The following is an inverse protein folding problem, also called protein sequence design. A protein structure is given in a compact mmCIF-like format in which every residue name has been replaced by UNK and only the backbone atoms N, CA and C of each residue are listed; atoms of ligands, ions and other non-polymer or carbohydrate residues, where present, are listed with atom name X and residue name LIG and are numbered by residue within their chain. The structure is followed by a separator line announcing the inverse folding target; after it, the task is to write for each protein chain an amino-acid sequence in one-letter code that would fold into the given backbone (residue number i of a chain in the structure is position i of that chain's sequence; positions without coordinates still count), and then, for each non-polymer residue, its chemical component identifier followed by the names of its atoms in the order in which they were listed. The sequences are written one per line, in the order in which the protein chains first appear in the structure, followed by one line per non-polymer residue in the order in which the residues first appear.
data_IF_680008411090
#
_entry.id   IF_680008411090
#
_cell.length_a   1.000
_cell.length_b   1.000
_cell.length_c   1.000
_cell.angle_alpha   90.00
_cell.angle_beta   90.00
_cell.angle_gamma   90.00
#
_symmetry.space_group_name_H-M   'P 1'
#
loop_
_entity.id
_entity.type
_entity.pdbx_description
1 polymer ?
#
# COMPACT_ATOMS: atom_id res chain seq x y z
N UNK A 1 30.18 -15.87 4.61
CA UNK A 1 30.64 -14.78 3.81
C UNK A 1 30.20 -13.70 4.02
N UNK A 2 30.29 -12.34 4.31
CA UNK A 2 29.40 -10.89 4.26
C UNK A 2 28.98 -10.93 2.93
N UNK A 3 27.75 -10.36 3.53
CA UNK A 3 27.17 -9.57 2.11
C UNK A 3 27.19 -8.25 1.88
N UNK A 4 26.97 -8.29 0.47
CA UNK A 4 27.55 -7.10 0.07
C UNK A 4 25.97 -5.91 -0.24
N UNK A 5 26.71 -4.35 0.07
CA UNK A 5 25.66 -3.99 -0.54
C UNK A 5 24.29 -3.90 -1.36
N UNK A 6 24.75 -4.41 -2.61
CA UNK A 6 24.29 -5.18 -3.53
C UNK A 6 23.13 -5.95 -3.02
N UNK A 7 24.03 -6.93 -2.45
CA UNK A 7 22.66 -8.42 -2.30
C UNK A 7 21.98 -7.98 -1.20
N UNK A 8 21.91 -6.89 -0.43
CA UNK A 8 20.99 -6.14 -0.10
C UNK A 8 19.82 -5.05 -0.44
N UNK A 9 20.72 -4.64 -1.06
CA UNK A 9 19.59 -4.12 -2.47
C UNK A 9 18.80 -5.12 -2.96
N UNK A 10 19.33 -6.02 -3.47
CA UNK A 10 18.46 -7.14 -4.17
C UNK A 10 17.59 -7.63 -3.35
N UNK A 11 17.83 -8.01 -2.30
CA UNK A 11 17.05 -8.33 -1.10
C UNK A 11 15.84 -7.32 -0.91
N UNK A 12 15.84 -6.22 -0.79
CA UNK A 12 14.91 -5.20 -0.62
C UNK A 12 13.60 -5.17 -1.64
N UNK A 13 14.33 -5.24 -2.79
CA UNK A 13 13.67 -5.33 -4.28
C UNK A 13 13.13 -6.70 -4.10
N UNK A 14 13.26 -7.73 -4.04
CA UNK A 14 12.89 -9.13 -3.61
C UNK A 14 11.34 -8.80 -2.97
N UNK A 15 11.69 -8.19 -1.94
CA UNK A 15 10.21 -8.34 -0.51
C UNK A 15 9.09 -6.90 -1.39
N UNK A 16 9.44 -5.74 -2.16
CA UNK A 16 8.68 -5.02 -2.74
C UNK A 16 8.06 -5.59 -4.20
N UNK A 17 9.03 -5.72 -4.41
CA UNK A 17 8.22 -7.15 -6.13
C UNK A 17 6.94 -8.23 -5.43
N UNK A 18 7.36 -8.93 -4.53
CA UNK A 18 6.26 -10.02 -4.07
C UNK A 18 5.14 -9.29 -3.40
N UNK A 19 4.81 -8.16 -3.37
CA UNK A 19 3.84 -7.08 -2.68
C UNK A 19 3.48 -6.80 -4.18
N UNK A 20 3.89 -5.84 -4.73
CA UNK A 20 3.99 -5.48 -6.10
C UNK A 20 2.97 -6.69 -6.85
N UNK A 21 3.52 -7.87 -6.70
CA UNK A 21 2.97 -8.92 -7.82
C UNK A 21 1.28 -9.16 -7.21
N UNK A 22 1.30 -9.30 -5.43
CA UNK A 22 0.38 -9.64 -5.37
C UNK A 22 -1.17 -8.47 -5.52
N UNK A 23 -0.29 -7.10 -5.35
CA UNK A 23 -1.27 -6.02 -6.25
C UNK A 23 -1.45 -6.32 -7.30
N UNK A 24 -0.62 -7.01 -8.23
CA UNK A 24 -1.17 -7.14 -9.48
C UNK A 24 -2.17 -8.10 -9.81
N UNK A 25 -2.04 -9.55 -8.80
CA UNK A 25 -2.92 -10.23 -8.70
C UNK A 25 -4.22 -10.02 -8.27
N UNK A 26 -4.45 -9.21 -7.53
CA UNK A 26 -5.68 -8.65 -6.95
C UNK A 26 -6.47 -7.62 -7.87
N UNK A 27 -5.63 -6.66 -8.76
CA UNK A 27 -6.32 -5.80 -9.60
C UNK A 27 -6.94 -6.71 -10.47
N UNK A 28 -6.49 -7.38 -11.23
CA UNK A 28 -7.19 -8.15 -12.42
C UNK A 28 -8.80 -8.30 -11.90
N UNK A 29 -9.37 -9.17 -10.92
CA UNK A 29 -10.20 -9.34 -10.66
C UNK A 29 -11.15 -8.31 -10.03
N UNK A 30 -10.92 -7.29 -9.75
CA UNK A 30 -10.91 -5.88 -9.55
C UNK A 30 -11.55 -5.71 -10.75
N UNK A 31 -11.04 -5.43 -11.50
CA UNK A 31 -10.95 -4.77 -13.14
C UNK A 31 -11.92 -6.04 -14.23
N UNK A 32 -11.67 -6.85 -13.97
CA UNK A 32 -13.32 -8.17 -14.18
C UNK A 32 -14.56 -7.84 -13.85
N UNK A 33 -14.77 -7.35 -12.16
CA UNK A 33 -15.92 -7.09 -11.43
C UNK A 33 -16.17 -5.77 -12.46
N UNK A 34 -15.75 -4.64 -12.17
CA UNK A 34 -15.95 -3.06 -12.95
C UNK A 34 -16.11 -3.26 -14.14
N UNK A 35 -15.52 -4.11 -14.81
CA UNK A 35 -15.95 -4.27 -16.46
C UNK A 35 -17.39 -4.74 -16.72
N UNK A 36 -17.76 -5.88 -15.95
CA UNK A 36 -18.61 -6.80 -16.01
C UNK A 36 -19.78 -6.11 -15.91
N UNK A 37 -19.74 -5.05 -14.48
CA UNK A 37 -20.40 -3.93 -14.44
C UNK A 37 -20.72 -3.25 -15.44
N UNK A 38 -20.03 -2.74 -15.92
CA UNK A 38 -20.27 -1.45 -17.35
C UNK A 38 -20.99 -2.26 -18.24
N UNK A 39 -20.59 -3.39 -19.01
CA UNK A 39 -21.25 -4.08 -20.02
C UNK A 39 -22.40 -4.58 -20.17
N UNK A 40 -23.18 -4.20 -18.83
CA UNK A 40 -24.51 -5.08 -18.24
C UNK A 40 -25.67 -4.13 -19.21
N UNK A 41 -25.36 -3.62 -20.00
CA UNK A 41 -26.45 -2.34 -20.67
C UNK A 41 -26.78 -2.87 -21.96
N UNK A 42 -26.41 -3.86 -22.66
CA UNK A 42 -26.30 -4.34 -23.90
C UNK A 42 -27.79 -5.28 -24.61
N UNK A 43 -28.25 -6.28 -23.55
CA UNK A 43 -29.01 -7.29 -23.81
C UNK A 43 -30.77 -6.66 -22.95
N UNK A 44 -31.09 -6.21 -22.70
CA UNK A 44 -32.67 -6.22 -22.39
C UNK A 44 -33.69 -4.69 -23.40
N UNK A 45 -33.85 -4.81 -24.45
CA UNK A 45 -35.08 -4.15 -25.11
C UNK A 45 -35.94 -4.63 -25.00
N UNK A 46 -36.84 -3.09 -24.20
CA UNK A 46 -38.04 -3.38 -23.65
C UNK A 46 -38.85 -3.52 -22.57
N UNK A 47 -38.70 -2.57 -21.31
CA UNK A 47 -39.28 -2.04 -20.20
C UNK A 47 -39.00 -0.60 -20.18
N UNK A 48 -39.84 -0.08 -19.88
CA UNK A 48 -40.21 1.39 -19.00
C UNK A 48 -40.05 1.33 -17.90
N UNK A 49 -39.46 1.47 -17.66
CA UNK A 49 -38.93 0.90 -15.66
C UNK A 49 -37.82 2.29 -15.27
N UNK A 50 -38.13 3.57 -14.56
CA UNK A 50 -37.26 4.64 -14.62
C UNK A 50 -35.86 3.81 -13.50
N UNK A 51 -34.79 4.14 -14.56
CA UNK A 51 -33.41 4.71 -13.25
C UNK A 51 -32.58 3.61 -13.24
N UNK A 52 -32.09 2.73 -13.89
CA UNK A 52 -31.11 1.79 -13.47
C UNK A 52 -29.86 2.51 -14.54
N UNK A 53 -29.50 3.44 -13.69
CA UNK A 53 -27.83 3.81 -14.37
C UNK A 53 -27.11 2.08 -14.15
N UNK A 54 -26.92 1.92 -15.60
CA UNK A 54 -26.13 0.61 -15.72
C UNK A 54 -24.42 0.78 -15.87
N UNK A 55 -23.88 0.32 -15.07
CA UNK A 55 -22.47 0.91 -15.21
C UNK A 55 -21.78 0.52 -13.47
N UNK A 56 -22.71 0.90 -12.50
CA UNK A 56 -21.90 0.92 -11.23
C UNK A 56 -21.66 -0.71 -10.69
N UNK A 57 -20.82 -0.53 -10.17
CA UNK A 57 -21.22 -2.24 -8.86
C UNK A 57 -21.85 -1.68 -8.02
N UNK A 58 -22.43 -2.79 -7.44
CA UNK A 58 -23.10 -2.64 -5.89
C UNK A 58 -21.97 -2.63 -4.68
N UNK A 59 -21.80 -1.45 -3.53
CA UNK A 59 -20.95 -1.70 -2.62
C UNK A 59 -20.55 -3.04 -1.91
N UNK A 60 -21.38 -3.45 -1.66
CA UNK A 60 -21.26 -5.13 -0.89
C UNK A 60 -21.12 -6.14 -1.62
N UNK A 61 -21.21 -6.09 -3.20
CA UNK A 61 -20.71 -6.50 -4.05
C UNK A 61 -19.07 -6.66 -4.27
N UNK A 62 -18.64 -5.31 -4.59
CA UNK A 62 -17.62 -5.17 -4.38
C UNK A 62 -16.61 -5.18 -3.09
N UNK A 63 -17.17 -4.86 -1.91
CA UNK A 63 -16.36 -5.24 -0.70
C UNK A 63 -16.35 -6.44 -0.23
N UNK A 64 -17.22 -7.66 -0.83
CA UNK A 64 -17.38 -8.66 -0.86
C UNK A 64 -15.92 -9.67 -1.83
N UNK A 65 -16.13 -8.87 -2.65
CA UNK A 65 -15.09 -9.63 -3.81
C UNK A 65 -13.34 -9.14 -3.43
N UNK A 66 -13.43 -8.00 -2.99
CA UNK A 66 -11.89 -7.24 -1.81
C UNK A 66 -12.20 -8.06 -1.06
N UNK A 67 -12.49 -8.18 -0.41
CA UNK A 67 -12.28 -8.98 1.00
C UNK A 67 -11.75 -10.54 0.39
N UNK A 68 -12.41 -11.61 -0.09
CA UNK A 68 -12.04 -12.10 -0.79
C UNK A 68 -10.65 -12.92 -1.15
N UNK A 69 -9.89 -11.73 -1.45
CA UNK A 69 -8.76 -11.50 -2.11
C UNK A 69 -7.74 -11.02 -1.10
N UNK A 70 -8.05 -10.28 -0.08
CA UNK A 70 -7.49 -9.92 0.88
C UNK A 70 -7.04 -10.58 2.38
N UNK A 71 -8.26 -10.97 2.35
CA UNK A 71 -8.37 -11.45 3.61
C UNK A 71 -7.15 -12.61 4.40
N UNK A 72 -7.07 -13.25 3.15
CA UNK A 72 -6.20 -14.42 3.08
C UNK A 72 -4.55 -14.27 3.50
N UNK A 73 -4.72 -13.21 3.39
CA UNK A 73 -3.21 -12.64 3.20
C UNK A 73 -3.05 -11.54 3.87
N UNK A 74 -4.00 -11.34 5.23
CA UNK A 74 -3.84 -10.60 6.49
C UNK A 74 -4.12 -11.59 7.22
N UNK A 75 -4.68 -12.80 7.45
CA UNK A 75 -4.75 -13.61 8.06
C UNK A 75 -3.54 -14.75 8.30
N UNK A 76 -2.47 -14.74 7.79
CA UNK A 76 -1.20 -15.22 7.98
C UNK A 76 -0.66 -14.85 9.07
N UNK A 77 0.11 -16.25 9.66
CA UNK A 77 0.57 -16.26 11.36
C UNK A 77 1.76 -14.98 11.13
N UNK A 78 2.48 -14.80 10.17
CA UNK A 78 3.16 -13.67 10.51
C UNK A 78 3.43 -12.42 9.01
N UNK A 79 1.98 -12.24 8.95
CA UNK A 79 1.82 -11.46 7.58
C UNK A 79 2.94 -9.96 7.59
N UNK A 80 3.25 -9.86 6.05
CA UNK A 80 3.60 -9.02 5.76
C UNK A 80 3.03 -7.62 5.78
N UNK A 81 1.58 -7.72 5.62
CA UNK A 81 0.62 -6.55 4.91
C UNK A 81 -0.03 -6.69 6.73
N UNK A 82 -0.04 -5.14 6.91
CA UNK A 82 -0.83 -4.70 7.84
C UNK A 82 -2.46 -4.19 7.56
N UNK A 83 -2.73 -3.98 6.68
CA UNK A 83 -3.94 -3.68 5.76
C UNK A 83 -3.86 -3.99 4.34
N UNK A 84 -4.89 -3.80 3.94
CA UNK A 84 -4.68 -3.53 2.18
C UNK A 84 -6.35 -4.09 1.63
N UNK A 85 -6.41 -3.38 0.35
CA UNK A 85 -8.20 -3.43 0.14
C UNK A 85 -7.99 -2.11 -1.08
N UNK A 86 -9.06 -1.99 -2.19
CA UNK A 86 -9.55 -1.19 -2.97
C UNK A 86 -10.18 -0.12 -2.72
N UNK A 87 -9.40 1.23 -3.20
CA UNK A 87 -9.92 2.65 -2.98
C UNK A 87 -11.02 2.89 -3.99
N UNK A 88 -11.96 3.05 -4.36
CA UNK A 88 -12.54 3.30 -5.72
C UNK A 88 -12.86 4.70 -5.55
N UNK A 89 -12.57 5.45 -6.85
CA UNK A 89 -12.73 6.78 -6.74
C UNK A 89 -14.09 6.79 -8.31
N UNK A 90 -14.63 8.03 -8.24
CA UNK A 90 -15.56 8.16 -9.22
C UNK A 90 -16.81 7.65 -8.85
N UNK A 91 -17.73 7.64 -10.15
CA UNK A 91 -18.75 6.85 -10.16
C UNK A 91 -18.85 5.27 -10.35
N UNK A 92 -18.30 4.80 -10.25
CA UNK A 92 -18.07 3.12 -10.09
C UNK A 92 -18.54 2.26 -9.16
N UNK A 93 -19.42 2.93 -8.12
CA UNK A 93 -19.94 1.82 -7.13
C UNK A 93 -21.34 2.92 -7.07
N UNK A 94 -22.32 2.70 -7.11
CA UNK A 94 -23.50 2.54 -7.08
C UNK A 94 -23.54 3.47 -5.69
N UNK A 95 -24.07 5.07 -5.85
CA UNK A 95 -24.01 5.72 -4.89
C UNK A 95 -22.87 6.47 -4.38
N UNK A 96 -21.79 5.88 -4.01
CA UNK A 96 -20.66 6.43 -3.96
C UNK A 96 -19.72 7.31 -4.79
N UNK A 97 -19.34 8.28 -4.58
CA UNK A 97 -18.99 9.15 -5.31
C UNK A 97 -17.42 8.59 -4.81
N UNK A 98 -16.88 8.19 -3.75
CA UNK A 98 -15.70 7.16 -3.05
C UNK A 98 -16.09 6.40 -2.24
N UNK A 99 -15.68 5.38 -2.59
CA UNK A 99 -15.70 3.46 -1.51
C UNK A 99 -14.37 3.30 -1.10
N UNK A 100 -14.17 3.06 0.13
CA UNK A 100 -13.48 2.42 0.69
C UNK A 100 -13.44 0.82 1.27
N UNK A 101 -13.44 -0.08 0.08
CA UNK A 101 -13.26 -1.47 0.51
C UNK A 101 -11.90 -1.76 1.20
N UNK A 102 -11.43 -1.81 2.25
CA UNK A 102 -10.29 -1.78 3.20
C UNK A 102 -10.45 -2.31 4.13
N UNK A 103 -9.60 -3.49 4.54
CA UNK A 103 -9.11 -4.19 6.29
C UNK A 103 -8.20 -3.87 6.71
N UNK A 104 -7.84 -3.83 7.67
CA UNK A 104 -6.72 -3.96 8.91
C UNK A 104 -6.60 -5.30 9.27
N UNK A 105 -5.30 -5.58 9.57
CA UNK A 105 -4.88 -7.00 9.90
C UNK A 105 -5.52 -7.19 11.30
N UNK A 106 -5.48 -8.28 12.12
CA UNK A 106 -5.06 -8.40 13.47
C UNK A 106 -4.82 -7.50 14.37
N UNK A 107 -5.34 -6.74 14.99
CA UNK A 107 -4.72 -5.51 16.03
C UNK A 107 -4.50 -5.22 16.67
N UNK A 108 -3.49 -4.77 17.85
CA UNK A 108 -2.75 -5.23 19.04
C UNK A 108 -2.52 -4.13 19.83
N UNK A 109 -3.51 -3.50 20.78
CA UNK A 109 -3.76 -2.39 21.45
C UNK A 109 -3.47 -0.84 20.38
N UNK A 110 -4.51 -1.18 19.63
CA UNK A 110 -4.59 0.29 18.60
C UNK A 110 -5.30 1.17 19.17
N UNK A 111 -5.23 2.29 19.82
CA UNK A 111 -5.72 3.32 20.14
C UNK A 111 -6.82 4.00 19.80
N UNK A 112 -7.23 4.08 19.02
CA UNK A 112 -8.03 4.21 17.94
C UNK A 112 -9.73 3.23 17.62
N UNK A 113 -8.77 2.09 17.68
CA UNK A 113 -10.03 0.65 17.11
C UNK A 113 -10.07 -0.27 17.97
N UNK A 114 -9.41 -0.37 19.30
CA UNK A 114 -8.93 -1.38 20.14
C UNK A 114 -8.10 -2.28 19.46
N UNK A 115 -7.98 -3.64 20.40
CA UNK A 115 -7.61 -4.81 19.69
C UNK A 115 -8.80 -5.69 19.13
N UNK A 116 -8.10 -6.41 18.22
CA UNK A 116 -9.30 -6.98 17.34
C UNK A 116 -8.46 -8.63 17.12
N UNK A 117 -8.82 -9.52 17.41
CA UNK A 117 -8.46 -11.16 16.90
C UNK A 117 -8.25 -11.52 15.60
N UNK A 118 -8.98 -10.57 14.74
CA UNK A 118 -8.68 -10.94 13.41
C UNK A 118 -8.70 -9.68 12.61
N UNK A 119 -8.78 -9.84 11.19
CA UNK A 119 -8.80 -8.74 10.63
C UNK A 119 -10.23 -7.80 10.50
N UNK A 120 -10.16 -6.43 10.52
CA UNK A 120 -11.33 -5.95 10.46
C UNK A 120 -11.50 -5.13 9.11
N UNK A 121 -12.87 -4.80 8.80
CA UNK A 121 -12.88 -3.73 8.11
C UNK A 121 -12.38 -1.93 8.55
N UNK A 122 -12.01 -1.26 7.89
CA UNK A 122 -12.39 0.27 7.92
C UNK A 122 -13.53 0.87 7.66
N UNK A 123 -13.90 1.23 8.90
CA UNK A 123 -15.48 2.20 9.08
C UNK A 123 -14.84 3.63 8.67
N UNK A 124 -15.07 3.88 8.13
CA UNK A 124 -14.47 5.75 7.98
C UNK A 124 -15.74 6.60 8.44
N UNK A 125 -16.81 6.09 8.26
CA UNK A 125 -17.86 6.64 8.59
C UNK A 125 -18.29 7.31 9.85
N UNK A 126 -17.82 5.89 11.08
CA UNK A 126 -17.70 6.71 12.53
C UNK A 126 -16.79 7.74 13.23
N UNK A 127 -16.25 8.09 12.55
CA UNK A 127 -15.21 8.39 13.26
C UNK A 127 -14.32 10.11 13.00
N UNK A 128 -15.36 10.88 12.19
CA UNK A 128 -14.73 12.25 11.77
C UNK A 128 -13.77 12.14 10.86
N UNK A 129 -13.07 11.12 10.16
CA UNK A 129 -12.30 10.84 8.65
C UNK A 129 -12.64 11.50 7.77
N UNK A 130 -13.99 11.49 7.72
CA UNK A 130 -14.51 12.75 6.52
C UNK A 130 -13.75 14.42 6.36
N UNK A 131 -12.88 14.63 7.16
CA UNK A 131 -12.20 15.98 7.14
C UNK A 131 -10.88 15.52 6.76
N UNK A 132 -10.48 13.98 7.16
CA UNK A 132 -8.79 14.00 6.59
C UNK A 132 -8.72 13.53 5.23
N UNK A 133 -10.10 12.56 4.98
CA UNK A 133 -9.79 12.13 3.88
C UNK A 133 -10.79 12.87 2.92
N UNK A 134 -10.99 14.22 3.09
CA UNK A 134 -12.17 14.88 2.12
C UNK A 134 -10.79 15.38 0.96
N UNK A 135 -9.56 15.43 1.01
CA UNK A 135 -8.75 15.48 -0.19
C UNK A 135 -7.78 14.57 -0.36
N UNK A 136 -7.89 13.11 -0.16
CA UNK A 136 -7.62 11.80 -0.22
C UNK A 136 -6.76 11.99 -1.24
N UNK A 137 -7.06 12.27 -2.69
CA UNK A 137 -6.96 12.83 -4.06
C UNK A 137 -5.20 13.36 -4.29
N UNK A 138 -4.99 14.58 -3.29
CA UNK A 138 -3.58 15.06 -2.82
C UNK A 138 -2.98 13.89 -2.63
N UNK A 139 -3.29 13.20 -1.26
CA UNK A 139 -2.01 12.26 -0.67
C UNK A 139 -1.21 11.29 -1.91
N UNK A 140 -0.01 11.44 -1.42
CA UNK A 140 1.38 10.56 -2.39
C UNK A 140 0.55 9.60 -3.08
N UNK A 141 -0.29 8.65 -1.99
CA UNK A 141 0.03 6.98 -2.64
C UNK A 141 -1.58 7.13 -3.39
N UNK A 142 -2.28 8.32 -3.24
CA UNK A 142 -3.04 8.67 -4.87
C UNK A 142 -2.87 9.37 -6.01
N UNK A 143 -2.17 10.29 -5.36
CA UNK A 143 -1.48 11.18 -6.38
C UNK A 143 -0.70 10.79 -7.91
N UNK A 144 0.28 10.32 -6.78
CA UNK A 144 1.35 9.37 -8.25
C UNK A 144 0.81 8.36 -9.12
N UNK A 145 -0.19 7.33 -8.50
CA UNK A 145 -0.44 6.51 -9.45
C UNK A 145 -1.38 6.91 -10.39
N UNK A 146 -2.27 8.18 -10.01
CA UNK A 146 -3.12 8.82 -10.84
C UNK A 146 -2.33 9.61 -12.06
N UNK A 147 -1.51 10.03 -11.46
CA UNK A 147 -0.76 11.20 -12.87
C UNK A 147 0.65 10.51 -13.06
N UNK A 148 1.05 9.48 -12.96
CA UNK A 148 1.76 8.64 -13.85
C UNK A 148 1.42 6.96 -14.18
N UNK A 149 0.47 6.85 -13.71
CA UNK A 149 -0.13 5.76 -14.21
C UNK A 149 0.85 3.98 -14.07
N UNK A 150 1.49 4.38 -13.30
CA UNK A 150 2.25 3.34 -12.39
C UNK A 150 2.06 3.15 -10.80
N UNK A 151 2.84 2.24 -10.67
CA UNK A 151 2.69 1.59 -9.11
C UNK A 151 3.63 2.77 -8.25
N UNK A 152 3.24 3.05 -7.24
CA UNK A 152 4.07 3.45 -6.38
C UNK A 152 4.17 2.98 -5.06
N UNK A 153 5.56 3.43 -4.01
CA UNK A 153 5.22 3.39 -3.11
C UNK A 153 5.40 4.97 -1.78
N UNK A 154 4.70 5.08 -1.09
CA UNK A 154 4.49 5.79 -0.10
C UNK A 154 5.34 5.98 1.05
N UNK A 155 6.33 6.78 1.24
CA UNK A 155 6.55 6.98 3.05
C UNK A 155 7.84 6.41 3.34
N UNK A 156 8.44 6.63 4.48
CA UNK A 156 7.93 5.90 5.55
C UNK A 156 6.73 7.12 6.01
N UNK A 157 5.67 6.95 6.81
CA UNK A 157 4.93 8.34 7.43
C UNK A 157 4.14 7.15 8.33
N UNK A 158 3.94 7.65 9.53
CA UNK A 158 2.95 7.62 10.91
C UNK A 158 1.79 7.51 10.22
N UNK A 159 1.08 6.22 10.26
CA UNK A 159 -0.34 6.33 9.88
C UNK A 159 -1.47 6.24 11.37
N UNK A 160 -1.66 7.43 11.35
CA UNK A 160 -2.48 8.25 12.63
C UNK A 160 -3.86 7.82 12.77
N UNK A 161 -4.07 6.85 11.60
CA UNK A 161 -5.55 6.63 11.54
C UNK A 161 -5.99 5.02 11.47
N UNK A 162 -5.01 4.32 11.11
CA UNK A 162 -5.18 2.97 10.48
C UNK A 162 -3.89 2.29 12.34
N UNK A 163 -2.77 1.87 11.85
CA UNK A 163 -2.12 1.28 12.93
C UNK A 163 -1.58 2.02 14.38
N UNK A 164 -1.06 3.33 13.09
CA UNK A 164 -0.44 4.20 15.08
C UNK A 164 1.20 4.16 14.73
N UNK A 165 1.08 3.57 13.92
CA UNK A 165 2.91 2.77 13.72
C UNK A 165 3.48 3.91 12.23
N UNK A 166 4.71 3.54 12.08
CA UNK A 166 5.17 3.68 11.07
C UNK A 166 5.10 2.17 9.57
N UNK A 167 4.49 3.10 8.61
CA UNK A 167 4.21 2.50 7.97
C UNK A 167 4.79 2.89 5.71
N UNK A 168 4.96 1.93 5.07
CA UNK A 168 5.07 2.35 3.58
C UNK A 168 3.56 1.84 3.33
N UNK A 169 2.99 2.52 2.31
CA UNK A 169 1.73 2.11 1.28
C UNK A 169 2.10 1.88 0.08
N UNK A 170 1.90 0.76 -0.38
CA UNK A 170 1.88 0.76 -1.57
C UNK A 170 0.67 0.53 -2.58
N UNK A 171 0.43 1.16 -3.63
CA UNK A 171 -0.43 1.14 -4.04
C UNK A 171 -0.17 0.80 -5.97
N UNK A 172 -1.14 0.40 -6.75
CA UNK A 172 -1.29 0.66 -8.27
C UNK A 172 -2.52 0.55 -8.54
N UNK A 173 -2.45 1.56 -9.43
CA UNK A 173 -3.52 2.02 -10.66
C UNK A 173 -4.59 1.09 -10.99
N UNK A 174 -5.84 1.01 -10.66
CA UNK A 174 -6.85 0.21 -11.32
C UNK A 174 -7.68 1.09 -12.42
N UNK A 175 -7.96 1.02 -13.70
CA UNK A 175 -8.49 1.54 -14.67
C UNK A 175 -9.76 1.24 -14.86
N UNK A 176 -10.61 2.26 -15.33
CA UNK A 176 -11.71 1.44 -16.33
C UNK A 176 -11.40 0.32 -17.37
N UNK A 177 -12.91 0.07 -18.26
CA UNK A 177 -12.80 -1.11 -18.96
C UNK A 177 -11.87 -0.79 -20.41
N UNK A 178 -12.03 0.71 -20.94
CA UNK A 178 -11.25 1.35 -21.69
C UNK A 178 -9.85 1.75 -21.58
N UNK A 179 -9.20 1.22 -20.23
CA UNK A 179 -7.80 1.74 -19.94
C UNK A 179 -7.55 3.11 -20.25
N UNK A 180 -8.62 4.17 -20.07
CA UNK A 180 -8.08 5.91 -20.03
C UNK A 180 -8.05 6.17 -18.94
N UNK A 181 -9.04 6.39 -17.78
CA UNK A 181 -9.65 7.10 -16.66
C UNK A 181 -9.26 5.72 -15.24
N UNK A 182 -7.92 6.35 -14.82
CA UNK A 182 -8.16 5.42 -13.09
C UNK A 182 -9.49 5.51 -12.35
N UNK A 183 -9.97 4.76 -11.57
CA UNK A 183 -11.01 4.54 -11.01
C UNK A 183 -10.34 4.12 -9.74
N UNK A 184 -9.66 4.08 -9.76
CA UNK A 184 -9.50 3.66 -7.68
C UNK A 184 -7.93 3.00 -7.66
N UNK A 185 -7.54 3.21 -6.86
CA UNK A 185 -6.15 2.03 -6.39
C UNK A 185 -6.27 1.09 -5.58
N UNK A 186 -5.77 -0.34 -6.19
CA UNK A 186 -5.31 -1.35 -5.51
C UNK A 186 -4.27 -0.78 -4.08
N UNK A 187 -4.55 -1.15 -3.06
CA UNK A 187 -3.40 -0.87 -2.04
C UNK A 187 -2.80 -2.31 -1.04
N UNK A 188 -1.62 -2.00 -0.49
CA UNK A 188 -1.61 -2.67 0.82
C UNK A 188 -0.22 -1.75 1.83
N UNK A 189 -1.09 -1.79 2.98
CA UNK A 189 0.20 -1.48 4.09
C UNK A 189 1.45 -1.95 4.39
N UNK A 190 2.52 -1.59 4.70
CA UNK A 190 3.53 -2.75 5.46
C UNK A 190 3.97 -1.71 6.28
N UNK A 191 4.14 -2.18 7.50
CA UNK A 191 4.56 -2.02 8.53
C UNK A 191 6.13 -2.06 8.30
N UNK A 192 6.57 -0.84 8.40
CA UNK A 192 8.20 -0.74 8.77
C UNK A 192 8.89 -1.99 9.90
N UNK A 193 8.18 -2.02 11.12
CA UNK A 193 8.65 -3.51 11.93
C UNK A 193 8.63 -4.55 11.31
N UNK A 194 7.90 -4.24 10.37
CA UNK A 194 7.55 -6.06 9.87
C UNK A 194 8.72 -6.07 8.59
N UNK A 195 8.70 -4.97 7.68
CA UNK A 195 9.87 -4.94 6.74
C UNK A 195 11.30 -5.03 7.31
N UNK A 196 12.16 -4.25 8.92
CA UNK A 196 12.61 -5.13 9.49
C UNK A 196 13.15 -5.85 10.07
N UNK A 197 12.08 -6.64 10.39
CA UNK A 197 12.19 -8.28 10.42
C UNK A 197 12.38 -8.92 9.63
N UNK A 198 12.00 -8.33 8.38
CA UNK A 198 12.38 -9.77 7.22
C UNK A 198 13.29 -9.30 6.49
N UNK A 199 14.04 -8.13 6.77
CA UNK A 199 15.01 -7.82 6.06
C UNK A 199 16.23 -7.33 7.12
N UNK A 200 16.48 -7.21 8.49
CA UNK A 200 17.61 -6.86 9.13
C UNK A 200 18.78 -8.04 9.27
N UNK A 201 18.37 -9.08 9.06
CA UNK A 201 19.31 -10.40 8.97
C UNK A 201 20.63 -9.94 7.93
N UNK A 202 19.97 -9.50 6.50
CA UNK A 202 20.95 -9.19 5.35
C UNK A 202 21.68 -8.08 5.49
N UNK A 203 20.38 -7.09 6.80
CA UNK A 203 21.73 -5.63 7.05
C UNK A 203 22.63 -6.12 7.76
N UNK A 204 22.89 -6.58 8.98
CA UNK A 204 23.69 -6.84 10.08
C UNK A 204 24.91 -7.96 9.33
N UNK A 205 24.40 -8.51 8.33
CA UNK A 205 25.60 -8.87 7.49
C UNK A 205 26.26 -8.33 6.61
N UNK A 206 26.09 -7.01 6.67
CA UNK A 206 27.10 -6.20 5.54
C UNK A 206 27.87 -5.48 7.40
N UNK A 207 29.45 -5.52 6.97
CA UNK A 207 30.24 -5.09 7.98
C UNK A 207 30.04 -3.52 8.29
N UNK A 208 29.87 -2.65 7.24
CA UNK A 208 29.50 -1.43 7.26
C UNK A 208 27.95 -0.98 7.34
N UNK A 209 27.73 0.10 8.64
CA UNK A 209 26.43 0.31 8.87
C UNK A 209 25.77 0.97 7.34
N UNK A 210 24.54 0.12 7.57
CA UNK A 210 23.67 0.38 6.39
C UNK A 210 22.47 1.19 6.95
N UNK A 211 21.92 2.33 6.17
CA UNK A 211 20.33 2.82 5.92
C UNK A 211 19.55 2.43 4.56
N UNK A 212 18.42 2.07 4.66
CA UNK A 212 17.69 1.63 3.64
C UNK A 212 16.84 3.17 3.69
N UNK A 213 16.90 3.81 2.64
CA UNK A 213 16.32 5.54 2.27
C UNK A 213 15.28 5.76 1.38
N UNK A 214 14.51 6.23 0.99
CA UNK A 214 13.70 6.60 0.36
C UNK A 214 14.08 7.73 -0.55
N UNK A 215 13.56 8.16 -1.81
CA UNK A 215 13.80 9.28 -2.80
C UNK A 215 14.54 10.61 -2.08
N UNK A 216 13.75 11.34 -0.68
CA UNK A 216 14.00 12.10 0.06
C UNK A 216 14.81 11.66 1.16
N UNK A 217 15.68 11.04 1.26
CA UNK A 217 16.65 10.28 2.07
C UNK A 217 16.32 10.23 3.72
N UNK A 218 14.42 9.78 3.57
CA UNK A 218 14.12 9.43 4.56
C UNK A 218 14.42 8.16 5.01
N UNK A 219 14.87 7.77 6.65
CA UNK A 219 15.10 6.24 6.49
C UNK A 219 13.99 5.13 6.74
N UNK A 220 14.16 4.46 6.60
CA UNK A 220 13.53 3.19 6.47
C UNK A 220 13.48 2.20 7.21
N UNK A 221 15.05 1.79 7.63
CA UNK A 221 15.45 1.01 8.08
C UNK A 221 16.74 1.30 8.01
N UNK A 222 17.83 1.01 9.39
CA UNK A 222 19.04 1.66 9.66
C UNK A 222 19.72 0.55 10.49
N UNK A 223 20.66 -0.15 10.86
CA UNK A 223 21.89 -0.55 11.13
C UNK A 223 22.56 0.76 12.02
N UNK A 224 22.73 1.85 11.74
CA UNK A 224 23.41 2.97 12.48
C UNK A 224 22.52 3.12 14.17
N UNK A 225 22.62 2.92 14.78
CA UNK A 225 21.78 3.24 15.91
C UNK A 225 21.31 4.63 16.37
N UNK A 226 22.09 5.40 15.77
CA UNK A 226 21.96 7.04 15.57
C UNK A 226 20.89 7.57 14.51
N UNK A 227 20.55 6.61 13.95
CA UNK A 227 19.53 7.12 12.28
C UNK A 227 18.15 6.18 13.16
N UNK A 228 17.21 7.23 13.84
CA UNK A 228 15.51 6.18 13.50
C UNK A 228 14.58 6.49 12.23
N UNK A 229 13.98 5.39 11.85
CA UNK A 229 12.78 5.63 11.08
C UNK A 229 12.22 7.20 10.88
N UNK A 230 12.18 7.78 9.79
CA UNK A 230 11.74 8.74 9.58
C UNK A 230 12.51 10.24 9.62
N UNK A 231 13.22 9.81 10.14
CA UNK A 231 14.75 10.94 10.07
C UNK A 231 15.16 10.77 8.47
N UNK A 232 15.54 12.25 8.41
CA UNK A 232 16.03 12.06 6.98
C UNK A 232 17.89 12.20 7.73
N UNK A 233 18.47 10.98 6.48
CA UNK A 233 20.16 10.51 6.71
C UNK A 233 20.56 11.57 5.78
N UNK A 234 21.63 11.40 6.42
CA UNK A 234 22.97 12.66 5.31
C UNK A 234 23.63 11.36 4.53
N UNK A 235 24.29 12.43 3.47
CA UNK A 235 25.07 11.38 2.53
C UNK A 235 25.90 10.07 2.58
N UNK A 236 25.76 8.79 2.41
CA UNK A 236 26.27 8.03 2.35
C UNK A 236 27.69 8.12 1.65
N UNK A 237 28.73 7.19 2.18
CA UNK A 237 29.79 6.65 0.97
C UNK A 237 29.43 6.15 -0.34
N UNK A 238 28.32 5.50 -0.12
CA UNK A 238 28.29 5.03 -1.55
C UNK A 238 26.47 4.67 -1.27
N UNK A 239 25.81 4.79 -2.31
CA UNK A 239 24.29 4.49 -2.46
C UNK A 239 23.84 3.45 -3.41
N UNK A 240 23.11 2.58 -3.18
CA UNK A 240 22.73 1.43 -4.41
C UNK A 240 21.25 1.07 -4.49
N UNK A 241 20.83 1.56 -5.96
CA UNK A 241 19.42 1.88 -5.65
C UNK A 241 19.06 0.03 -5.85
N UNK A 242 17.85 0.15 -5.06
CA UNK A 242 16.55 -1.24 -4.89
C UNK A 242 15.52 -1.35 -6.33
N UNK A 243 16.23 -1.79 -7.13
CA UNK A 243 15.51 -2.38 -8.53
C UNK A 243 13.68 -2.05 -8.56
N UNK A 244 13.11 -1.45 -9.02
CA UNK A 244 11.96 -1.35 -9.05
C UNK A 244 10.97 -0.34 -7.94
N UNK A 245 11.94 0.19 -6.92
CA UNK A 245 11.22 1.30 -5.83
C UNK A 245 11.83 2.42 -5.46
N UNK A 246 11.26 3.25 -5.45
CA UNK A 246 12.20 4.46 -4.85
C UNK A 246 13.28 4.59 -3.90
N UNK A 247 13.35 2.98 -3.80
CA UNK A 247 14.45 3.02 -2.16
C UNK A 247 16.01 2.51 -2.61
N UNK A 248 16.78 3.59 -1.67
CA UNK A 248 17.96 2.80 -1.66
C UNK A 248 18.95 2.75 -0.30
N UNK A 249 19.99 1.24 -0.40
CA UNK A 249 20.99 1.49 0.13
C UNK A 249 21.82 1.97 0.57
N UNK A 250 22.18 2.92 1.25
CA UNK A 250 23.11 3.87 1.57
C UNK A 250 24.00 3.05 2.63
N UNK A 251 24.81 3.16 2.30
CA UNK A 251 26.78 2.33 3.32
C UNK A 251 26.63 3.81 3.91
N UNK A 252 27.08 3.61 5.40
CA UNK A 252 27.17 4.55 6.03
C UNK A 252 29.07 4.81 6.61
N UNK A 253 29.40 6.06 6.70
CA UNK A 253 30.49 5.69 6.90
C UNK A 253 30.80 5.17 8.69
N UNK A 254 31.58 4.21 8.76
CA UNK A 254 32.16 4.42 10.57
C UNK A 254 32.02 5.44 11.18
N UNK A 255 31.51 5.25 12.50
CA UNK A 255 31.58 6.45 13.26
C UNK A 255 32.95 6.75 13.95
N UNK A 256 33.53 8.34 13.17
CA UNK A 256 34.95 7.80 13.91
C UNK A 256 34.81 8.08 15.00
N UNK A 257 35.33 6.92 16.00
CA UNK A 257 35.59 7.34 17.18
C UNK A 257 35.88 8.47 18.01
N UNK A 258 35.63 9.23 18.68
CA UNK A 258 36.17 10.62 18.92
C UNK A 258 36.26 10.00 20.35
#
# INVERSE_FOLDING_TARGET
MSRTPTEVADAVSEVFRGVFDQLAAWRTPIEQLLAASAGGVGAAAGGTGAGASSGEVRPVTLDTTVADLVLPRLEEDDPMLVGAGFIADGEVVRGKGVHFAWWLGPLDDNPVLGSTDGPTRLDLSTRGYTEYLRDFRALEWYRIPATTRHAHVTGPYVDHLCTCDYILTLTMPVHDADGERMVGVVGADVAVRTLERALLAAFLDVEEPLALVNEHGRVVLSTEPALQVGQLAGPGSETVPCTGTPFAVRVRPAASGS
#
